data_IF_160789725042
#
_entry.id   IF_160789725042
#
_cell.length_a   1.000
_cell.length_b   1.000
_cell.length_c   1.000
_cell.angle_alpha   90.00
_cell.angle_beta   90.00
_cell.angle_gamma   90.00
#
_symmetry.space_group_name_H-M   'P 1'
#
loop_
_entity.id
_entity.type
_entity.pdbx_description
1 polymer ?
#
# COMPACT_ATOMS: atom_id res chain seq x y z
N UNK A 1 -9.47 -0.63 -4.23
CA UNK A 1 -8.73 -0.64 -2.85
C UNK A 1 -7.04 -0.79 -3.35
N UNK A 2 -6.25 -0.21 -2.62
CA UNK A 2 -4.65 -0.43 -2.80
C UNK A 2 -4.42 -1.82 -2.32
N UNK A 3 -3.14 -2.09 -3.19
CA UNK A 3 -2.56 -3.95 -2.52
C UNK A 3 -1.35 -3.29 -2.27
N UNK A 4 -0.99 -4.12 -0.82
CA UNK A 4 0.65 -4.16 -0.22
C UNK A 4 0.87 -5.42 -1.66
N UNK A 5 1.76 -5.04 -2.24
CA UNK A 5 2.01 -6.55 -3.80
C UNK A 5 3.38 -6.98 -2.68
N UNK A 6 3.21 -8.52 -2.36
CA UNK A 6 4.76 -9.32 -2.54
C UNK A 6 4.60 -10.63 -3.50
N UNK A 7 5.89 -10.63 -3.64
CA UNK A 7 5.96 -11.70 -4.76
C UNK A 7 6.51 -12.66 -3.67
N UNK A 8 6.35 -14.15 -4.91
CA UNK A 8 6.30 -15.68 -4.66
C UNK A 8 7.38 -15.96 -3.72
N UNK A 9 8.47 -15.67 -4.06
CA UNK A 9 9.70 -15.73 -3.65
C UNK A 9 10.18 -14.66 -1.81
N UNK A 10 9.16 -13.97 -1.28
CA UNK A 10 9.38 -13.38 -0.31
C UNK A 10 9.35 -14.51 1.17
N UNK A 11 9.45 -15.41 0.98
CA UNK A 11 9.42 -16.85 1.77
C UNK A 11 10.57 -16.73 1.76
N UNK A 12 11.32 -16.93 1.20
CA UNK A 12 13.08 -17.30 1.21
C UNK A 12 13.81 -16.41 1.15
N UNK A 13 13.23 -15.03 0.36
CA UNK A 13 14.21 -13.66 0.54
C UNK A 13 15.14 -13.38 1.93
N UNK A 14 16.50 -13.10 1.19
CA UNK A 14 17.84 -13.54 2.05
C UNK A 14 17.42 -12.28 3.44
N UNK A 15 16.80 -11.30 3.00
CA UNK A 15 16.25 -10.54 4.33
C UNK A 15 15.72 -10.89 5.07
N UNK A 16 14.36 -11.60 4.91
CA UNK A 16 12.88 -11.90 5.26
C UNK A 16 13.49 -13.01 6.24
N UNK A 17 14.17 -14.18 6.04
CA UNK A 17 14.76 -14.95 6.47
C UNK A 17 15.77 -15.12 7.71
N UNK A 18 16.11 -13.85 7.83
CA UNK A 18 17.21 -13.46 9.02
C UNK A 18 15.93 -12.93 10.30
N UNK A 19 14.88 -12.51 9.92
CA UNK A 19 14.37 -11.88 10.86
C UNK A 19 12.71 -12.72 11.82
N UNK A 20 12.58 -12.73 13.13
CA UNK A 20 11.31 -13.56 13.42
C UNK A 20 10.52 -13.10 13.01
N UNK A 21 9.75 -14.25 13.22
CA UNK A 21 7.85 -13.73 13.04
C UNK A 21 7.21 -12.57 13.23
N UNK A 22 7.71 -12.48 14.69
CA UNK A 22 7.33 -11.03 15.14
C UNK A 22 7.64 -9.41 13.95
N UNK A 23 8.83 -9.69 13.58
CA UNK A 23 9.03 -9.09 12.75
C UNK A 23 8.51 -8.65 11.38
N UNK A 24 8.63 -9.78 10.58
CA UNK A 24 7.87 -10.51 9.84
C UNK A 24 6.68 -10.29 9.65
N UNK A 25 5.64 -10.78 10.57
CA UNK A 25 4.07 -9.68 11.37
C UNK A 25 4.23 -8.21 10.94
N UNK A 26 5.16 -7.87 11.44
CA UNK A 26 5.13 -5.80 11.91
C UNK A 26 5.29 -5.58 10.09
N UNK A 27 6.63 -6.30 9.33
CA UNK A 27 6.93 -5.42 8.14
C UNK A 27 5.22 -5.71 7.32
N UNK A 28 4.50 -6.93 7.34
CA UNK A 28 3.34 -7.51 6.47
C UNK A 28 2.64 -6.28 7.15
N UNK A 29 1.96 -6.31 8.39
CA UNK A 29 1.00 -5.41 8.85
C UNK A 29 1.32 -4.01 9.00
N UNK A 30 2.65 -3.29 8.51
CA UNK A 30 2.95 -2.08 8.47
C UNK A 30 3.26 -1.51 7.02
N UNK A 31 3.14 -2.54 5.68
CA UNK A 31 3.36 -2.49 4.63
C UNK A 31 1.71 -2.11 3.78
N UNK A 32 0.89 -2.87 4.59
CA UNK A 32 -0.61 -3.24 4.33
C UNK A 32 -1.46 -1.86 4.96
N UNK A 33 -0.41 -1.24 5.96
CA UNK A 33 -0.89 0.14 6.36
C UNK A 33 -0.71 1.43 5.50
N UNK A 34 0.71 1.17 4.82
CA UNK A 34 1.09 1.81 3.92
C UNK A 34 0.31 2.37 2.70
N UNK A 35 0.15 1.20 2.09
CA UNK A 35 -0.97 0.85 0.97
C UNK A 35 -2.40 1.47 1.07
N UNK A 36 -2.90 1.17 2.28
CA UNK A 36 -4.28 1.38 2.79
C UNK A 36 -4.23 3.13 2.59
N UNK A 37 -3.32 3.88 3.29
CA UNK A 37 -2.76 5.18 3.95
C UNK A 37 -2.38 5.82 3.10
N UNK A 38 -1.78 5.16 2.07
CA UNK A 38 -0.92 6.01 0.81
C UNK A 38 0.39 6.99 1.48
N UNK A 39 1.02 6.44 2.18
CA UNK A 39 2.22 7.05 3.19
C UNK A 39 3.35 6.83 2.22
N UNK A 40 3.29 6.11 0.97
CA UNK A 40 4.82 6.19 0.13
C UNK A 40 5.59 5.63 0.68
N UNK A 41 5.25 4.10 1.87
CA UNK A 41 6.44 3.53 2.66
C UNK A 41 6.56 4.00 3.73
N UNK A 42 6.28 5.50 4.12
CA UNK A 42 6.87 5.92 5.47
C UNK A 42 6.05 5.14 6.57
N UNK A 43 6.67 4.93 7.27
CA UNK A 43 6.10 4.37 8.93
C UNK A 43 6.17 5.62 9.66
N UNK A 44 5.61 6.65 9.95
CA UNK A 44 5.68 7.61 11.43
C UNK A 44 5.37 7.16 12.74
N UNK A 45 6.34 7.76 13.48
CA UNK A 45 6.52 7.29 15.11
C UNK A 45 4.86 6.91 15.49
N UNK A 46 3.59 7.97 15.01
CA UNK A 46 2.36 7.82 15.19
C UNK A 46 1.81 6.25 14.47
N UNK A 47 2.50 6.15 13.40
CA UNK A 47 1.77 4.68 12.44
C UNK A 47 2.78 3.47 13.47
N UNK A 48 3.85 3.77 14.27
CA UNK A 48 4.47 2.82 14.94
C UNK A 48 3.47 2.32 16.13
N UNK A 49 3.22 3.12 16.68
CA UNK A 49 1.64 3.55 18.44
C UNK A 49 0.61 2.42 17.96
N UNK A 50 0.21 2.84 16.27
CA UNK A 50 -0.65 2.54 15.65
C UNK A 50 -0.92 1.02 15.52
N UNK A 51 0.11 0.57 15.04
CA UNK A 51 0.47 -0.71 14.50
C UNK A 51 1.25 -1.73 16.36
N UNK A 52 0.99 -1.09 17.17
CA UNK A 52 1.71 -1.19 18.71
C UNK A 52 3.06 -2.07 18.43
N UNK A 53 3.89 -1.57 17.63
CA UNK A 53 5.00 -2.08 17.15
C UNK A 53 6.45 -1.90 18.35
N UNK A 54 6.82 -3.50 18.51
CA UNK A 54 7.54 -3.84 19.65
C UNK A 54 9.30 -3.31 18.65
N UNK A 55 9.72 -2.46 20.09
CA UNK A 55 11.13 -1.65 19.63
C UNK A 55 12.17 -3.05 18.60
N UNK A 56 12.23 -4.14 19.43
CA UNK A 56 13.29 -5.19 19.10
C UNK A 56 12.68 -5.53 17.71
N UNK A 57 11.41 -5.76 16.99
CA UNK A 57 11.16 -6.15 15.48
C UNK A 57 11.56 -4.69 14.74
N UNK A 58 11.33 -3.72 15.06
CA UNK A 58 11.92 -2.78 14.48
C UNK A 58 13.20 -2.78 14.33
N UNK A 59 14.09 -2.76 15.38
CA UNK A 59 15.16 -3.44 15.05
C UNK A 59 15.98 -4.11 14.20
N UNK A 60 15.03 -5.54 14.40
CA UNK A 60 15.41 -6.19 13.42
C UNK A 60 15.71 -6.26 11.92
N UNK A 61 14.17 -5.37 11.59
CA UNK A 61 13.82 -4.79 10.30
C UNK A 61 14.60 -3.68 9.82
N UNK A 62 15.41 -3.04 10.32
CA UNK A 62 16.10 -2.33 9.92
C UNK A 62 17.81 -2.87 10.13
N UNK A 63 18.20 -3.45 10.67
CA UNK A 63 19.21 -4.78 10.63
C UNK A 63 19.13 -5.50 9.39
N UNK A 64 18.07 -5.99 9.08
CA UNK A 64 17.61 -7.11 7.83
C UNK A 64 17.85 -5.52 6.44
N UNK A 65 18.00 -4.57 6.68
CA UNK A 65 17.96 -3.88 5.39
C UNK A 65 16.36 -3.86 4.66
N UNK A 66 15.43 -4.04 5.49
CA UNK A 66 13.82 -3.98 5.09
C UNK A 66 13.28 -2.78 5.23
N UNK A 67 13.91 -2.05 6.60
CA UNK A 67 14.14 -0.39 6.80
C UNK A 67 14.90 0.29 6.81
N UNK A 68 14.51 1.55 6.63
CA UNK A 68 15.63 2.44 6.30
C UNK A 68 14.74 3.63 7.61
N UNK A 69 15.75 4.00 8.61
CA UNK A 69 15.29 5.39 9.59
C UNK A 69 15.26 6.53 8.85
N UNK A 70 14.45 7.69 9.13
CA UNK A 70 14.61 8.68 8.86
C UNK A 70 14.57 9.80 9.55
N UNK A 71 15.16 10.71 9.17
CA UNK A 71 15.44 12.03 10.24
C UNK A 71 14.47 12.49 11.02
N UNK A 72 13.41 12.88 10.55
CA UNK A 72 12.20 12.69 11.70
C UNK A 72 11.80 12.12 12.50
N UNK A 73 12.18 10.76 12.65
CA UNK A 73 12.09 9.46 13.22
C UNK A 73 11.16 8.52 12.66
N UNK A 74 10.70 7.81 12.61
CA UNK A 74 10.19 6.17 12.48
C UNK A 74 10.78 5.84 11.05
N UNK A 75 10.50 5.14 10.04
CA UNK A 75 11.03 4.54 9.31
C UNK A 75 10.29 4.83 7.41
N UNK A 76 10.99 4.01 6.86
CA UNK A 76 10.57 3.70 5.47
C UNK A 76 11.28 2.68 5.19
N UNK A 77 9.89 1.59 4.43
CA UNK A 77 10.03 1.02 3.39
C UNK A 77 11.68 0.98 2.30
N UNK A 78 12.66 0.04 2.64
CA UNK A 78 13.69 -0.19 1.43
C UNK A 78 12.41 -0.29 0.35
N UNK A 79 13.15 0.12 -1.12
CA UNK A 79 12.61 0.17 -2.67
C UNK A 79 11.34 0.24 -2.68
N UNK A 80 10.19 0.77 -1.64
CA UNK A 80 8.92 0.74 -2.25
C UNK A 80 8.88 1.12 -3.06
N UNK A 81 9.34 1.84 -3.85
CA UNK A 81 8.85 2.61 -5.28
C UNK A 81 8.94 1.62 -6.16
N UNK A 82 9.67 0.51 -6.08
CA UNK A 82 10.37 -0.16 -7.54
C UNK A 82 8.96 -1.48 -7.62
N UNK A 83 8.19 -1.63 -6.24
CA UNK A 83 7.49 -2.32 -6.24
C UNK A 83 5.61 -1.97 -6.53
N UNK A 84 5.75 -1.05 -5.45
CA UNK A 84 4.58 -0.53 -5.25
C UNK A 84 3.64 0.87 -5.39
N UNK A 85 2.99 0.94 -6.08
CA UNK A 85 2.05 2.05 -6.91
C UNK A 85 2.66 3.08 -5.87
N UNK A 86 3.05 4.89 -6.24
CA UNK A 86 2.96 5.91 -5.21
C UNK A 86 1.50 6.15 -4.87
N UNK A 87 1.22 6.96 -3.77
CA UNK A 87 0.03 7.78 -3.65
C UNK A 87 -0.28 8.52 -4.95
N UNK A 88 0.60 8.56 -5.62
CA UNK A 88 0.18 9.82 -7.01
C UNK A 88 -0.66 8.91 -7.62
N UNK A 89 0.17 8.02 -7.83
CA UNK A 89 -0.41 6.54 -9.25
C UNK A 89 -1.78 5.96 -9.04
N UNK A 90 -1.96 5.70 -7.15
CA UNK A 90 -2.97 5.71 -6.95
C UNK A 90 -4.01 6.49 -6.92
N UNK A 91 -4.30 7.16 -6.74
CA UNK A 91 -4.79 8.50 -6.96
C UNK A 91 -5.56 8.82 -8.13
N UNK A 92 -4.29 9.18 -9.20
CA UNK A 92 -4.57 9.10 -10.58
C UNK A 92 -5.52 7.92 -11.15
N UNK A 93 -5.29 6.21 -10.57
CA UNK A 93 -6.21 5.52 -11.12
C UNK A 93 -7.06 5.48 -10.43
N UNK A 94 -7.58 6.08 -9.63
CA UNK A 94 -9.20 6.08 -8.82
C UNK A 94 -9.80 7.37 -9.71
N UNK A 95 -8.91 8.36 -10.33
CA UNK A 95 -9.71 9.48 -10.90
C UNK A 95 -10.38 9.17 -12.36
N UNK A 96 -9.16 8.23 -12.83
CA UNK A 96 -9.47 7.14 -14.33
C UNK A 96 -10.45 6.57 -14.26
N UNK A 97 -10.74 5.56 -12.94
CA UNK A 97 -12.09 4.74 -12.72
C UNK A 97 -12.89 5.25 -12.88
N UNK A 98 -13.11 6.44 -11.83
CA UNK A 98 -14.09 7.34 -11.37
C UNK A 98 -14.98 8.07 -12.75
N UNK A 99 -14.19 8.48 -13.77
CA UNK A 99 -14.53 9.35 -14.71
C UNK A 99 -15.28 7.92 -15.64
N UNK A 100 -14.43 7.07 -15.70
CA UNK A 100 -14.78 5.54 -16.85
C UNK A 100 -16.11 5.25 -16.28
N UNK A 101 -16.44 5.16 -14.52
CA UNK A 101 -17.74 4.88 -14.23
C UNK A 101 -18.73 5.58 -14.43
N UNK A 102 -18.63 7.25 -14.83
CA UNK A 102 -19.75 8.29 -14.71
C UNK A 102 -19.94 8.29 -16.58
N UNK A 103 -18.77 8.16 -16.83
CA UNK A 103 -19.35 8.18 -18.92
C UNK A 103 -20.46 6.95 -18.96
N UNK A 104 -19.79 5.54 -18.23
CA UNK A 104 -20.90 4.66 -18.52
C UNK A 104 -21.85 4.62 -17.93
N UNK A 105 -22.23 4.95 -17.13
CA UNK A 105 -23.76 5.63 -16.57
C UNK A 105 -24.50 6.32 -17.14
N UNK A 106 -23.85 7.81 -17.70
CA UNK A 106 -24.69 8.49 -18.62
C UNK A 106 -25.22 7.59 -19.91
N UNK A 107 -24.20 7.15 -20.65
CA UNK A 107 -24.61 6.41 -21.94
C UNK A 107 -25.49 5.28 -21.79
N UNK A 108 -25.26 4.59 -20.19
CA UNK A 108 -27.00 3.84 -20.21
C UNK A 108 -28.18 4.26 -19.73
N UNK A 109 -27.75 5.67 -19.29
CA UNK A 109 -29.10 6.84 -18.94
C UNK A 109 -30.02 6.50 -20.20
N UNK A 110 -28.75 7.50 -21.34
CA UNK A 110 -29.15 8.19 -22.26
C UNK A 110 -29.90 6.72 -23.63
N UNK A 111 -29.48 5.49 -23.72
CA UNK A 111 -29.76 4.37 -24.02
C UNK A 111 -31.13 3.59 -23.74
N UNK A 112 -31.44 4.19 -22.27
CA UNK A 112 -32.85 3.65 -21.75
C UNK A 112 -33.83 4.96 -22.20
N UNK A 113 -33.74 6.12 -22.24
CA UNK A 113 -34.46 7.09 -22.48
C UNK A 113 -34.67 6.88 -24.61
N UNK A 114 -33.82 6.61 -25.17
CA UNK A 114 -34.45 6.35 -26.31
C UNK A 114 -35.06 5.14 -26.82
N UNK A 115 -34.81 4.23 -25.74
CA UNK A 115 -35.68 2.63 -25.85
C UNK A 115 -37.17 3.18 -25.08
N UNK A 116 -36.83 3.94 -24.64
CA UNK A 116 -38.60 4.28 -23.93
C UNK A 116 -39.54 5.28 -24.61
N UNK A 117 -38.91 5.96 -25.57
CA UNK A 117 -39.54 7.05 -26.45
C UNK A 117 -40.09 6.37 -27.53
N UNK A 118 -39.65 5.35 -28.05
CA UNK A 118 -40.17 4.17 -29.19
C UNK A 118 -41.63 3.29 -28.69
N UNK A 119 -42.06 3.38 -27.41
CA UNK A 119 -43.39 2.96 -27.36
C UNK A 119 -44.44 3.96 -27.01
#
# INVERSE_FOLDING_TARGET
MPWFKLDDSTYDHPKIVQVSDGAFRLWITAGLYCARHLTDGIISPGTLKVLQAKGRHCDELWSAGLWERIPEGGYRFHDWHDYQPTREDVQRRREIDRQRKKSWREAKAAKRQSEGQEW
#
